data_IF_622269111849
#
_entry.id   IF_622269111849
#
_cell.length_a   1.000
_cell.length_b   1.000
_cell.length_c   1.000
_cell.angle_alpha   90.00
_cell.angle_beta   90.00
_cell.angle_gamma   90.00
#
_symmetry.space_group_name_H-M   'P 1'
#
loop_
_entity.id
_entity.type
_entity.pdbx_description
1 polymer ?
#
# COMPACT_ATOMS: atom_id res chain seq x y z
N UNK A 1 -7.89 -14.21 25.27
CA UNK A 1 -8.85 -13.81 24.67
C UNK A 1 -8.99 -12.13 24.31
N UNK A 2 -8.49 -11.31 25.30
CA UNK A 2 -8.57 -10.02 25.31
C UNK A 2 -7.24 -9.41 23.73
N UNK A 3 -6.12 -10.40 23.87
CA UNK A 3 -5.23 -9.79 22.83
C UNK A 3 -5.64 -9.93 21.57
N UNK A 4 -5.71 -11.48 21.01
CA UNK A 4 -6.61 -12.23 20.46
C UNK A 4 -7.76 -10.93 19.18
N UNK A 5 -8.51 -10.59 20.09
CA UNK A 5 -9.42 -10.27 19.03
C UNK A 5 -9.15 -8.74 18.95
N UNK A 6 -8.30 -8.22 19.61
CA UNK A 6 -8.01 -6.58 19.63
C UNK A 6 -6.68 -6.98 17.93
N UNK A 7 -6.22 -8.29 18.03
CA UNK A 7 -5.63 -8.09 16.93
C UNK A 7 -6.32 -8.18 15.32
N UNK A 8 -7.29 -9.11 15.89
CA UNK A 8 -8.19 -9.84 14.65
C UNK A 8 -8.82 -8.38 14.10
N UNK A 9 -9.72 -7.67 15.23
CA UNK A 9 -10.24 -6.24 14.87
C UNK A 9 -9.52 -5.50 14.07
N UNK A 10 -8.31 -5.25 14.61
CA UNK A 10 -7.50 -4.64 13.87
C UNK A 10 -7.32 -5.17 12.22
N UNK A 11 -6.94 -6.07 11.85
CA UNK A 11 -7.07 -6.30 10.70
C UNK A 11 -8.50 -6.34 9.99
N UNK A 12 -9.69 -6.70 10.68
CA UNK A 12 -11.09 -6.78 10.42
C UNK A 12 -11.33 -5.42 10.06
N UNK A 13 -10.83 -4.01 10.62
CA UNK A 13 -11.23 -2.69 10.24
C UNK A 13 -10.43 -2.52 9.16
N UNK A 14 -8.97 -2.92 8.70
CA UNK A 14 -8.31 -2.90 7.65
C UNK A 14 -9.13 -3.60 6.77
N UNK A 15 -9.35 -4.47 6.41
CA UNK A 15 -10.31 -5.23 5.56
C UNK A 15 -11.34 -4.11 5.04
N UNK A 16 -11.99 -3.28 6.22
CA UNK A 16 -13.46 -2.96 5.80
C UNK A 16 -13.12 -1.19 5.30
N UNK A 17 -11.85 -1.21 5.69
CA UNK A 17 -11.36 0.00 4.85
C UNK A 17 -11.14 0.38 3.93
N UNK A 18 -11.13 -0.69 2.47
CA UNK A 18 -11.17 -1.11 1.46
C UNK A 18 -11.83 -0.23 0.69
N UNK A 19 -11.86 0.68 -0.32
CA UNK A 19 -12.63 1.61 -1.16
C UNK A 19 -13.59 0.93 -2.11
N UNK A 20 -13.98 -0.49 -1.84
CA UNK A 20 -14.94 -0.76 -2.64
C UNK A 20 -15.66 -2.24 -1.37
N UNK A 21 -16.81 -2.27 -1.74
CA UNK A 21 -17.52 -3.36 -0.88
C UNK A 21 -17.40 -4.57 -1.07
N UNK A 22 -16.94 -5.53 -0.27
CA UNK A 22 -16.47 -6.98 -0.33
C UNK A 22 -17.46 -7.52 -0.18
N UNK A 23 -18.53 -7.37 -0.67
CA UNK A 23 -19.88 -8.50 -0.15
C UNK A 23 -20.28 -8.94 0.65
N UNK A 24 -21.24 -9.74 0.98
CA UNK A 24 -22.08 -9.93 2.22
C UNK A 24 -21.40 -11.51 2.61
N UNK A 25 -20.27 -12.19 1.96
CA UNK A 25 -19.33 -13.22 2.20
C UNK A 25 -18.29 -12.95 2.42
N UNK A 26 -17.86 -11.69 2.79
CA UNK A 26 -16.35 -11.16 3.48
C UNK A 26 -16.14 -11.97 4.80
N UNK A 27 -15.12 -12.54 4.85
CA UNK A 27 -14.47 -13.35 6.25
C UNK A 27 -12.64 -12.77 6.71
N UNK A 28 -12.84 -12.66 7.93
CA UNK A 28 -11.03 -13.10 7.95
C UNK A 28 -10.85 -14.09 8.34
N UNK A 29 -10.26 -15.02 8.62
CA UNK A 29 -9.42 -16.07 9.25
C UNK A 29 -8.12 -16.12 9.47
N UNK A 30 -8.05 -16.00 10.42
CA UNK A 30 -6.90 -16.22 10.92
C UNK A 30 -6.24 -17.33 11.87
N UNK A 31 -4.96 -17.88 12.18
CA UNK A 31 -4.05 -18.61 13.04
C UNK A 31 -3.55 -18.17 13.80
N UNK A 32 -4.13 -18.20 15.05
CA UNK A 32 -2.86 -17.72 16.36
C UNK A 32 -2.17 -18.55 17.26
N UNK A 33 -2.09 -18.64 18.43
CA UNK A 33 -1.30 -19.38 18.85
C UNK A 33 -2.52 -20.28 19.62
N UNK A 34 -3.31 -19.55 20.01
CA UNK A 34 -4.61 -20.48 20.64
C UNK A 34 -5.58 -21.37 19.54
N UNK A 35 -5.44 -20.86 18.42
CA UNK A 35 -5.89 -21.76 17.48
C UNK A 35 -6.26 -21.17 16.38
N UNK A 36 -7.26 -21.44 15.52
CA UNK A 36 -7.94 -20.51 14.00
C UNK A 36 -9.38 -19.77 14.83
N UNK A 37 -9.12 -19.01 14.24
CA UNK A 37 -10.67 -17.90 14.63
C UNK A 37 -11.10 -17.56 13.30
N UNK A 38 -12.56 -17.09 12.72
CA UNK A 38 -13.06 -16.49 11.79
C UNK A 38 -13.87 -15.75 12.21
N UNK A 39 -14.00 -14.58 11.59
CA UNK A 39 -15.38 -13.66 11.58
C UNK A 39 -16.39 -14.51 11.26
N UNK A 40 -17.52 -14.41 11.70
CA UNK A 40 -18.99 -14.64 11.29
C UNK A 40 -19.30 -14.07 9.95
N UNK A 41 -19.88 -15.00 9.34
CA UNK A 41 -20.32 -14.09 7.79
C UNK A 41 -21.43 -13.28 7.99
N UNK A 42 -21.21 -12.11 7.46
CA UNK A 42 -22.01 -10.61 7.48
C UNK A 42 -21.96 -10.19 9.04
N UNK A 43 -20.68 -10.09 9.90
CA UNK A 43 -20.11 -9.43 10.71
C UNK A 43 -19.87 -7.90 10.27
N UNK A 44 -19.92 -6.82 11.91
CA UNK A 44 -19.59 -5.86 10.79
C UNK A 44 -18.24 -5.93 11.04
N UNK A 45 -17.21 -5.59 9.66
CA UNK A 45 -15.90 -5.86 10.12
C UNK A 45 -14.82 -4.73 10.26
N UNK A 46 -15.83 -3.19 10.47
CA UNK A 46 -15.52 -1.66 10.88
C UNK A 46 -15.20 -1.79 12.43
N UNK A 47 -16.32 -2.65 12.83
CA UNK A 47 -16.63 -2.33 14.19
C UNK A 47 -16.57 -3.88 15.15
N UNK A 48 -15.58 -4.70 14.50
CA UNK A 48 -16.11 -6.12 14.80
C UNK A 48 -16.15 -6.17 16.37
N UNK A 49 -17.51 -7.23 16.90
CA UNK A 49 -17.95 -7.44 18.08
C UNK A 49 -16.91 -8.62 18.85
N UNK A 50 -16.53 -9.56 19.70
CA UNK A 50 -16.29 -10.69 20.35
C UNK A 50 -16.64 -11.53 19.75
N UNK A 51 -18.59 -11.54 19.80
CA UNK A 51 -18.98 -12.22 19.67
C UNK A 51 -19.45 -12.46 18.59
N UNK A 52 -18.86 -11.69 17.29
CA UNK A 52 -18.83 -11.85 16.03
C UNK A 52 -17.62 -12.88 15.34
N UNK A 53 -16.60 -13.16 16.34
CA UNK A 53 -15.28 -14.29 16.30
C UNK A 53 -16.24 -15.77 16.76
N UNK A 54 -15.91 -16.58 15.63
CA UNK A 54 -15.91 -18.08 16.10
C UNK A 54 -14.39 -18.68 15.87
N UNK A 55 -14.27 -19.72 16.88
CA UNK A 55 -13.56 -20.50 16.76
C UNK A 55 -13.44 -21.89 15.43
N UNK A 56 -12.85 -21.89 14.74
CA UNK A 56 -12.35 -22.90 13.57
C UNK A 56 -11.30 -24.04 14.05
N UNK A 57 -11.74 -25.12 13.10
CA UNK A 57 -10.78 -26.19 13.19
C UNK A 57 -10.02 -25.88 12.44
N UNK A 58 -8.66 -26.58 12.36
CA UNK A 58 -7.40 -26.48 11.83
C UNK A 58 -7.36 -27.08 10.25
N UNK A 59 -8.36 -27.86 9.93
CA UNK A 59 -8.36 -28.12 9.04
C UNK A 59 -8.97 -26.77 7.88
N UNK A 60 -9.34 -25.42 8.59
CA UNK A 60 -9.87 -24.94 7.82
C UNK A 60 -8.88 -23.87 6.66
N UNK A 61 -7.74 -24.21 7.31
CA UNK A 61 -6.58 -23.79 6.74
C UNK A 61 -5.51 -25.05 5.64
N UNK A 62 -5.23 -24.36 4.28
CA UNK A 62 -4.85 -25.33 3.78
C UNK A 62 -3.15 -25.54 4.04
N UNK A 63 -3.06 -26.75 4.68
CA UNK A 63 -1.40 -27.08 4.87
C UNK A 63 -0.83 -27.13 4.12
N UNK A 64 0.32 -25.76 3.73
CA UNK A 64 0.89 -25.82 2.59
C UNK A 64 1.81 -25.61 3.17
N UNK A 65 3.05 -25.62 1.67
CA UNK A 65 4.82 -25.44 2.33
C UNK A 65 5.06 -23.79 2.53
N UNK A 66 3.99 -22.80 2.36
CA UNK A 66 4.02 -21.60 2.38
C UNK A 66 3.96 -21.04 3.87
N UNK A 67 3.69 -21.72 4.84
CA UNK A 67 3.18 -20.86 6.21
C UNK A 67 2.38 -20.23 5.72
N UNK A 68 0.98 -20.72 5.57
CA UNK A 68 -0.44 -19.95 5.27
C UNK A 68 -1.24 -19.83 7.13
N UNK A 69 -1.40 -18.81 7.03
CA UNK A 69 -2.10 -18.77 8.56
C UNK A 69 -3.32 -17.56 8.56
N UNK A 70 -3.72 -16.75 7.24
CA UNK A 70 -4.15 -16.46 7.13
C UNK A 70 -5.03 -16.52 5.82
N UNK A 71 -6.69 -16.43 5.57
CA UNK A 71 -7.47 -16.53 4.54
C UNK A 71 -8.66 -15.12 4.46
N UNK A 72 -8.57 -14.44 3.78
CA UNK A 72 -9.85 -13.79 3.24
C UNK A 72 -10.51 -14.18 1.76
N UNK A 73 -12.04 -14.22 2.55
CA UNK A 73 -12.97 -14.03 1.35
C UNK A 73 -13.42 -13.38 1.20
N UNK A 74 -14.01 -12.89 -0.15
CA UNK A 74 -14.67 -11.33 -0.61
C UNK A 74 -15.13 -11.77 -2.10
N UNK A 75 -16.14 -11.30 -1.98
CA UNK A 75 -16.90 -11.04 -3.61
C UNK A 75 -16.96 -9.10 -3.79
N UNK A 76 -15.69 -9.12 -3.93
CA UNK A 76 -15.16 -7.81 -4.19
C UNK A 76 -15.47 -7.20 -5.98
N UNK A 77 -16.49 -6.25 -6.30
CA UNK A 77 -16.64 -6.06 -7.61
C UNK A 77 -16.41 -6.23 -9.10
N UNK A 78 -15.22 -6.04 -9.14
CA UNK A 78 -14.07 -6.73 -10.45
C UNK A 78 -13.96 -8.18 -10.59
N UNK A 79 -13.54 -8.53 -9.18
CA UNK A 79 -13.24 -10.05 -8.71
C UNK A 79 -14.98 -10.85 -9.05
N UNK A 80 -15.87 -10.09 -8.89
CA UNK A 80 -16.92 -10.50 -9.14
C UNK A 80 -17.60 -10.63 -10.75
N UNK A 81 -17.35 -9.76 -11.22
CA UNK A 81 -17.22 -9.92 -13.24
C UNK A 81 -16.32 -10.77 -13.49
N UNK A 82 -15.00 -10.58 -13.03
CA UNK A 82 -14.31 -11.80 -13.81
C UNK A 82 -14.61 -13.51 -13.47
N UNK A 83 -15.25 -13.53 -12.13
CA UNK A 83 -15.53 -14.68 -12.16
C UNK A 83 -16.77 -15.17 -12.54
N UNK A 84 -17.61 -14.27 -13.44
CA UNK A 84 -18.71 -14.85 -13.60
C UNK A 84 -18.40 -15.11 -15.37
N UNK A 85 -17.26 -15.15 -15.63
CA UNK A 85 -16.85 -16.16 -17.00
C UNK A 85 -15.55 -17.26 -16.94
N UNK A 86 -15.57 -17.43 -15.30
CA UNK A 86 -15.17 -18.51 -15.09
C UNK A 86 -13.82 -19.51 -15.76
N UNK A 87 -13.15 -18.44 -15.84
CA UNK A 87 -11.63 -18.42 -15.87
C UNK A 87 -10.69 -17.73 -15.37
N UNK A 88 -9.31 -18.33 -15.45
CA UNK A 88 -8.24 -17.88 -14.65
C UNK A 88 -7.96 -16.48 -14.77
N UNK A 89 -7.44 -15.75 -13.89
CA UNK A 89 -6.90 -14.33 -14.80
C UNK A 89 -5.24 -14.62 -14.03
N UNK A 90 -4.38 -14.40 -15.40
CA UNK A 90 -3.43 -14.22 -15.50
C UNK A 90 -3.08 -12.87 -15.31
N UNK A 91 -1.39 -13.03 -14.64
CA UNK A 91 -0.71 -11.49 -14.21
C UNK A 91 -0.57 -10.86 -15.59
N UNK A 92 -1.00 -9.72 -15.77
CA UNK A 92 -0.49 -8.81 -17.09
C UNK A 92 -0.02 -7.26 -15.98
N UNK A 93 -0.11 -7.23 -14.70
CA UNK A 93 1.41 -6.41 -13.88
C UNK A 93 1.78 -6.92 -13.01
N UNK A 94 3.57 -6.52 -12.88
CA UNK A 94 4.17 -7.72 -11.80
C UNK A 94 3.99 -7.55 -10.29
N UNK A 95 2.62 -6.57 -9.88
CA UNK A 95 2.13 -6.70 -9.00
C UNK A 95 1.63 -7.86 -8.37
N UNK A 96 0.99 -8.63 -9.21
CA UNK A 96 0.01 -9.39 -9.30
C UNK A 96 1.04 -10.44 -9.11
N UNK A 97 1.77 -10.45 -10.44
CA UNK A 97 2.93 -11.84 -10.34
C UNK A 97 3.49 -11.91 -9.08
N UNK A 98 4.01 -11.00 -8.34
CA UNK A 98 4.72 -10.62 -7.00
C UNK A 98 3.77 -11.79 -6.04
N UNK A 99 2.55 -10.73 -5.65
CA UNK A 99 1.92 -11.07 -4.70
C UNK A 99 0.91 -12.00 -4.85
N UNK A 100 0.26 -12.13 -5.99
CA UNK A 100 -0.63 -13.87 -6.21
C UNK A 100 -0.02 -14.59 -6.68
N UNK A 101 1.18 -14.61 -7.87
CA UNK A 101 1.82 -15.53 -8.51
C UNK A 101 1.91 -15.79 -10.21
N UNK A 102 1.31 -17.05 -10.30
CA UNK A 102 1.91 -17.42 -11.85
C UNK A 102 0.13 -16.70 -12.18
N UNK A 103 -1.07 -17.51 -11.87
CA UNK A 103 -2.94 -17.16 -11.92
C UNK A 103 -3.25 -17.07 -10.69
N UNK A 104 -4.47 -16.28 -10.95
CA UNK A 104 -5.68 -16.86 -10.14
C UNK A 104 -6.80 -17.93 -10.87
N UNK A 105 -6.28 -19.17 -10.32
CA UNK A 105 -7.27 -19.95 -11.02
C UNK A 105 -8.42 -20.19 -10.52
N UNK A 106 -9.26 -20.61 -11.37
CA UNK A 106 -10.93 -20.73 -10.68
C UNK A 106 -11.38 -22.75 -10.24
N UNK A 107 -11.56 -22.55 -9.26
CA UNK A 107 -11.84 -24.25 -8.35
C UNK A 107 -13.77 -24.09 -8.30
N UNK A 108 -13.81 -25.43 -8.96
CA UNK A 108 -14.97 -26.01 -9.35
C UNK A 108 -15.19 -26.29 -7.69
N UNK A 109 -16.51 -25.51 -7.12
CA UNK A 109 -16.71 -26.27 -5.67
C UNK A 109 -18.09 -26.39 -5.51
N UNK A 110 -18.94 -26.49 -6.93
CA UNK A 110 -20.61 -26.44 -6.77
C UNK A 110 -20.59 -28.83 -6.49
N UNK A 111 -19.73 -29.21 -6.40
CA UNK A 111 -20.10 -31.03 -5.53
C UNK A 111 -19.69 -30.61 -3.73
N UNK A 112 -19.71 -29.39 -3.45
CA UNK A 112 -19.26 -29.38 -2.10
C UNK A 112 -18.15 -29.03 -2.10
N UNK A 113 -17.60 -27.70 -0.99
CA UNK A 113 -16.09 -27.61 -0.51
C UNK A 113 -15.51 -28.63 -0.10
N UNK A 114 -15.76 -29.54 0.36
CA UNK A 114 -14.86 -30.76 1.17
C UNK A 114 -14.02 -31.35 -0.09
N UNK A 115 -15.11 -31.54 -1.45
CA UNK A 115 -14.26 -31.68 -2.87
C UNK A 115 -13.41 -31.07 -3.54
N UNK A 116 -13.44 -29.78 -3.17
CA UNK A 116 -12.73 -29.17 -3.99
C UNK A 116 -11.32 -28.77 -3.00
N UNK A 117 -11.18 -28.62 -1.82
CA UNK A 117 -10.32 -28.82 -0.71
C UNK A 117 -8.91 -29.32 -1.35
N UNK A 118 -8.72 -30.65 -1.95
CA UNK A 118 -7.46 -31.39 -2.51
C UNK A 118 -7.27 -29.90 -3.82
N UNK A 119 -8.01 -29.85 -4.71
CA UNK A 119 -7.51 -28.90 -5.76
C UNK A 119 -7.24 -26.98 -4.94
N UNK A 120 -7.69 -26.60 -3.81
CA UNK A 120 -7.68 -25.53 -3.37
C UNK A 120 -5.71 -25.45 -2.77
N UNK A 121 -5.70 -26.79 -2.03
CA UNK A 121 -4.42 -26.92 -0.84
C UNK A 121 -3.72 -26.78 -2.34
N UNK A 122 -3.85 -27.77 -3.37
CA UNK A 122 -2.97 -27.29 -4.54
C UNK A 122 -2.36 -26.20 -5.30
N UNK A 123 -3.63 -25.22 -5.47
CA UNK A 123 -3.34 -24.05 -6.10
C UNK A 123 -2.34 -23.15 -5.15
N UNK A 124 -2.95 -23.03 -3.99
CA UNK A 124 -2.36 -21.93 -2.51
C UNK A 124 -0.80 -22.80 -2.28
N UNK A 125 -0.31 -23.79 -2.75
CA UNK A 125 1.06 -23.72 -2.41
C UNK A 125 1.79 -23.13 -3.58
N UNK A 126 1.37 -22.49 -4.62
CA UNK A 126 1.88 -21.57 -5.44
C UNK A 126 1.62 -20.18 -5.97
N UNK A 127 0.19 -20.25 -5.36
CA UNK A 127 -0.49 -18.91 -5.54
C UNK A 127 -1.22 -18.25 -4.42
N UNK A 128 -1.55 -17.10 -4.34
CA UNK A 128 -1.83 -16.56 -2.62
C UNK A 128 -3.38 -16.19 -3.35
N UNK A 129 -4.35 -16.28 -4.58
CA UNK A 129 -5.35 -16.12 -4.86
C UNK A 129 -5.89 -16.94 -5.88
N UNK A 130 -7.67 -17.01 -5.54
CA UNK A 130 -8.09 -18.06 -6.69
C UNK A 130 -9.81 -17.52 -6.08
N UNK A 131 -10.11 -18.00 -7.41
CA UNK A 131 -11.93 -18.06 -7.64
C UNK A 131 -12.38 -19.38 -7.34
N UNK A 132 -13.36 -19.18 -5.95
CA UNK A 132 -14.12 -20.15 -6.16
C UNK A 132 -15.60 -20.09 -6.35
N UNK A 133 -16.07 -21.59 -7.48
CA UNK A 133 -17.14 -21.19 -8.33
C UNK A 133 -18.42 -22.42 -6.79
N UNK A 134 -18.85 -21.95 -6.66
CA UNK A 134 -20.27 -22.78 -5.86
C UNK A 134 -21.28 -22.94 -6.65
N UNK A 135 -21.91 -22.46 -7.61
CA UNK A 135 -23.10 -22.71 -8.14
C UNK A 135 -23.00 -21.27 -9.52
N UNK A 136 -24.24 -21.53 -9.81
CA UNK A 136 -24.29 -20.78 -11.77
C UNK A 136 -26.25 -20.29 -11.38
N UNK A 137 -26.10 -18.99 -12.27
CA UNK A 137 -26.89 -18.23 -12.20
C UNK A 137 -28.01 -19.38 -13.66
N UNK A 138 -29.46 -18.67 -13.97
CA UNK A 138 -29.86 -19.31 -14.54
C UNK A 138 -29.30 -19.44 -16.12
N UNK A 139 -28.37 -18.15 -16.67
CA UNK A 139 -27.93 -18.02 -17.80
C UNK A 139 -26.62 -18.37 -17.62
N UNK A 140 -26.50 -19.40 -16.64
CA UNK A 140 -24.65 -20.29 -16.85
C UNK A 140 -23.78 -19.23 -16.04
N UNK A 141 -23.97 -18.18 -15.86
CA UNK A 141 -22.96 -17.41 -14.90
C UNK A 141 -23.05 -18.07 -13.93
N UNK A 142 -21.16 -17.83 -13.37
CA UNK A 142 -20.39 -18.47 -12.15
C UNK A 142 -20.77 -17.57 -10.71
N UNK A 143 -20.97 -18.26 -10.01
CA UNK A 143 -21.41 -17.49 -8.23
C UNK A 143 -20.59 -18.33 -7.97
N UNK A 144 -20.10 -17.19 -7.07
CA UNK A 144 -18.92 -17.34 -6.20
C UNK A 144 -18.43 -16.51 -4.99
N UNK A 145 -17.17 -16.51 -4.53
CA UNK A 145 -16.39 -15.88 -4.35
C UNK A 145 -15.00 -16.08 -4.21
N UNK A 146 -14.22 -14.98 -4.27
CA UNK A 146 -12.61 -14.91 -4.23
C UNK A 146 -12.35 -15.76 -2.71
N UNK A 147 -10.87 -16.20 -3.05
CA UNK A 147 -10.33 -16.71 -1.73
C UNK A 147 -9.17 -16.09 -1.57
N UNK A 148 -8.33 -15.52 -0.79
CA UNK A 148 -6.79 -15.03 -0.58
C UNK A 148 -6.25 -15.29 0.38
N UNK A 149 -4.82 -15.64 0.32
CA UNK A 149 -3.98 -16.24 1.60
C UNK A 149 -2.84 -15.19 1.61
N UNK A 150 -2.70 -15.20 2.95
CA UNK A 150 -1.13 -14.84 3.56
C UNK A 150 -0.70 -15.88 4.72
N UNK A 151 0.97 -15.01 5.07
CA UNK A 151 1.51 -15.81 6.11
C UNK A 151 0.26 -14.82 7.63
N UNK A 152 0.20 -13.85 7.09
CA UNK A 152 -0.12 -12.91 8.19
C UNK A 152 -1.75 -12.52 7.71
N UNK A 153 -2.60 -11.54 8.16
CA UNK A 153 -3.66 -11.24 7.88
C UNK A 153 -3.31 -9.88 6.63
N UNK A 154 -2.79 -9.48 7.49
CA UNK A 154 -2.07 -8.23 6.34
C UNK A 154 -1.79 -8.64 4.76
N UNK A 155 -0.54 -9.93 4.62
CA UNK A 155 -0.36 -10.46 3.35
C UNK A 155 -1.87 -10.63 2.68
N UNK A 156 -2.88 -11.21 3.27
CA UNK A 156 -4.26 -11.84 3.06
C UNK A 156 -5.25 -10.54 2.41
N UNK A 157 -5.12 -10.21 2.90
CA UNK A 157 -6.01 -8.65 2.10
C UNK A 157 -5.14 -7.76 1.69
N UNK A 158 -3.77 -7.93 0.91
CA UNK A 158 -2.57 -7.23 0.35
C UNK A 158 -3.38 -7.93 -0.95
N UNK A 159 -3.13 -9.14 -0.93
CA UNK A 159 -3.67 -10.09 -1.79
C UNK A 159 -4.93 -9.95 -2.37
N UNK A 160 -5.96 -9.78 -1.63
CA UNK A 160 -7.06 -9.60 -2.20
C UNK A 160 -7.27 -7.85 -3.04
N UNK A 161 -6.52 -7.43 -2.25
CA UNK A 161 -6.76 -5.58 -2.91
C UNK A 161 -5.44 -5.81 -4.49
N UNK A 162 -4.80 -6.81 -4.70
CA UNK A 162 -4.12 -6.55 -5.60
C UNK A 162 -4.72 -7.68 -6.69
N UNK A 163 -5.94 -8.35 -5.60
CA UNK A 163 -6.19 -9.82 -7.43
C UNK A 163 -7.45 -8.60 -7.41
N UNK A 164 -7.82 -7.89 -6.71
CA UNK A 164 -9.15 -6.91 -7.38
C UNK A 164 -8.72 -6.04 -8.22
N UNK A 165 -7.47 -5.20 -8.28
CA UNK A 165 -6.94 -4.47 -8.94
C UNK A 165 -7.02 -5.07 -10.50
N UNK A 166 -5.90 -6.13 -10.13
CA UNK A 166 -5.84 -7.05 -11.39
C UNK A 166 -6.86 -7.47 -12.32
N UNK A 167 -7.80 -7.67 -11.47
CA UNK A 167 -9.09 -8.30 -12.29
C UNK A 167 -10.04 -6.73 -13.20
N UNK A 168 -9.75 -5.55 -12.72
CA UNK A 168 -10.52 -4.47 -12.61
C UNK A 168 -9.47 -3.98 -14.13
N UNK A 169 -8.33 -4.31 -13.66
CA UNK A 169 -7.30 -3.26 -15.22
C UNK A 169 -7.44 -4.79 -16.35
N UNK A 170 -7.29 -5.69 -16.00
CA UNK A 170 -7.71 -6.51 -17.00
C UNK A 170 -9.15 -6.71 -17.78
N UNK A 171 -10.21 -5.84 -17.23
CA UNK A 171 -11.44 -5.60 -18.00
C UNK A 171 -11.19 -4.52 -18.53
N UNK A 172 -10.72 -3.53 -17.99
CA UNK A 172 -10.83 -2.38 -18.89
C UNK A 172 -9.59 -2.46 -19.96
N UNK A 173 -8.24 -3.29 -19.82
CA UNK A 173 -7.50 -3.34 -20.79
C UNK A 173 -8.08 -4.17 -22.43
N UNK A 174 -8.93 -4.42 -21.82
CA UNK A 174 -9.73 -5.13 -23.16
C UNK A 174 -10.40 -4.35 -24.23
N UNK A 175 -11.00 -2.57 -23.53
CA UNK A 175 -11.62 -2.26 -24.47
C UNK A 175 -10.19 -1.11 -25.46
N UNK A 176 -9.08 -1.40 -24.75
CA UNK A 176 -7.86 -0.69 -25.53
C UNK A 176 -7.24 -1.63 -26.01
N UNK A 177 -7.22 -3.07 -26.01
CA UNK A 177 -6.34 -4.29 -26.89
C UNK A 177 -6.73 -5.41 -25.89
N UNK A 178 -6.20 -5.88 -25.52
CA UNK A 178 -5.81 -7.15 -24.38
C UNK A 178 -4.91 -7.27 -23.49
N UNK A 179 -5.23 -7.55 -22.44
CA UNK A 179 -4.12 -7.84 -21.38
C UNK A 179 -2.90 -9.02 -21.56
N UNK A 180 -1.60 -8.08 -21.65
CA UNK A 180 -0.75 -9.39 -22.65
C UNK A 180 -0.42 -9.98 -20.69
N UNK A 181 0.06 -11.04 -20.69
CA UNK A 181 0.14 -12.02 -19.81
C UNK A 181 1.67 -11.79 -19.55
N UNK A 182 2.75 -11.38 -18.34
CA UNK A 182 3.76 -12.07 -17.59
C UNK A 182 3.87 -13.72 -18.25
N UNK A 183 5.23 -13.47 -18.51
CA UNK A 183 5.63 -15.11 -18.43
C UNK A 183 5.66 -15.88 -16.60
N UNK A 184 5.01 -17.26 -17.20
CA UNK A 184 5.03 -17.88 -15.88
C UNK A 184 6.22 -18.24 -15.33
N UNK A 185 7.57 -17.60 -16.09
CA UNK A 185 8.72 -18.12 -15.40
C UNK A 185 9.03 -16.95 -14.37
N UNK A 186 8.66 -15.78 -15.19
CA UNK A 186 9.28 -14.24 -14.17
C UNK A 186 8.20 -14.10 -13.43
N UNK A 187 6.88 -14.85 -13.35
CA UNK A 187 6.47 -14.68 -12.24
C UNK A 187 6.55 -15.81 -11.04
N UNK A 188 7.03 -16.97 -11.22
CA UNK A 188 7.53 -17.85 -10.26
C UNK A 188 8.24 -16.92 -9.80
N UNK A 189 9.43 -16.39 -10.55
CA UNK A 189 10.82 -15.46 -10.11
C UNK A 189 11.04 -14.36 -8.80
N UNK A 190 9.82 -13.96 -9.63
CA UNK A 190 9.67 -12.38 -8.67
C UNK A 190 8.66 -12.80 -7.42
N UNK A 191 7.34 -13.91 -7.05
CA UNK A 191 7.27 -14.41 -6.43
C UNK A 191 7.50 -15.05 -5.68
N UNK A 192 9.61 -15.71 -5.76
CA UNK A 192 10.14 -16.42 -4.98
C UNK A 192 10.81 -15.11 -4.29
N UNK A 193 11.21 -13.81 -5.12
CA UNK A 193 11.63 -12.51 -4.48
C UNK A 193 10.96 -12.40 -3.23
N UNK A 194 9.79 -12.17 -4.06
CA UNK A 194 8.99 -11.28 -2.79
C UNK A 194 8.60 -12.12 -1.99
N UNK A 195 8.83 -13.29 -1.56
CA UNK A 195 8.72 -13.83 -0.40
C UNK A 195 9.62 -14.22 0.63
N UNK A 196 10.80 -14.31 -0.55
CA UNK A 196 12.15 -14.33 0.49
C UNK A 196 12.52 -12.57 0.86
N UNK A 197 12.13 -11.75 0.53
CA UNK A 197 12.53 -10.22 0.46
C UNK A 197 11.20 -10.16 2.16
N UNK A 198 9.93 -10.19 2.32
CA UNK A 198 8.85 -10.13 3.01
C UNK A 198 8.81 -11.03 4.43
N UNK A 199 9.54 -12.25 4.01
CA UNK A 199 9.70 -13.35 5.34
C UNK A 199 10.71 -12.27 6.09
N UNK A 200 11.85 -11.92 5.97
CA UNK A 200 12.68 -11.16 6.59
C UNK A 200 12.17 -9.71 7.87
N UNK A 201 11.21 -8.78 6.58
CA UNK A 201 10.41 -7.64 7.09
C UNK A 201 9.70 -8.06 8.58
N UNK A 202 8.93 -9.35 7.70
CA UNK A 202 7.93 -9.70 8.73
C UNK A 202 8.28 -9.91 9.91
N UNK A 203 9.33 -10.75 10.43
CA UNK A 203 9.91 -11.51 11.82
C UNK A 203 10.62 -10.16 12.65
N UNK A 204 11.02 -8.76 11.96
CA UNK A 204 10.63 -7.40 12.31
C UNK A 204 9.96 -6.73 12.83
N UNK A 205 8.70 -7.25 11.90
CA UNK A 205 7.40 -6.61 12.34
C UNK A 205 6.79 -7.29 13.11
N UNK A 206 6.92 -8.32 13.40
CA UNK A 206 6.51 -9.04 14.58
C UNK A 206 6.59 -9.06 15.50
N UNK A 207 8.14 -9.13 15.52
CA UNK A 207 9.15 -8.81 16.81
C UNK A 207 8.27 -7.24 17.40
N UNK A 208 8.68 -6.26 16.15
CA UNK A 208 7.95 -4.90 17.33
C UNK A 208 6.68 -4.97 17.48
N UNK A 209 5.60 -6.01 16.82
CA UNK A 209 4.54 -5.64 17.41
C UNK A 209 4.13 -6.68 18.62
N UNK A 210 4.67 -7.48 18.55
CA UNK A 210 4.84 -8.42 20.46
C UNK A 210 5.47 -7.74 21.08
N UNK A 211 6.85 -6.59 20.72
CA UNK A 211 7.04 -5.96 21.71
C UNK A 211 6.33 -4.56 22.61
N UNK A 212 5.24 -4.04 21.70
CA UNK A 212 4.52 -2.89 21.73
C UNK A 212 3.10 -3.80 22.40
N UNK A 213 2.69 -4.90 21.92
CA UNK A 213 1.59 -5.48 23.00
C UNK A 213 2.70 -5.84 24.55
N UNK A 214 3.19 -6.13 24.64
CA UNK A 214 4.22 -6.32 25.59
C UNK A 214 3.75 -5.40 26.73
N UNK A 215 4.72 -4.08 26.23
CA UNK A 215 4.43 -2.79 26.47
C UNK A 215 3.02 -2.00 27.30
N UNK A 216 2.51 -2.98 26.36
CA UNK A 216 1.00 -2.39 26.40
C UNK A 216 0.10 -3.11 27.80
N UNK A 217 0.73 -4.01 27.95
CA UNK A 217 -0.14 -5.04 29.11
C UNK A 217 0.89 -4.86 30.55
N UNK A 218 2.27 -4.66 30.08
CA UNK A 218 2.91 -3.58 31.84
C UNK A 218 2.30 -2.62 31.79
N UNK A 219 1.87 -1.70 30.94
CA UNK A 219 1.29 -0.36 31.12
C UNK A 219 0.04 -0.63 31.88
N UNK A 220 -0.78 -1.39 31.52
CA UNK A 220 -2.21 -1.78 32.27
C UNK A 220 -1.99 -2.44 33.80
N UNK A 221 -1.05 -3.22 33.63
CA UNK A 221 -0.58 -4.02 34.85
C UNK A 221 0.05 -3.05 35.82
N UNK A 222 0.62 -1.90 35.50
CA UNK A 222 1.30 -0.96 35.90
C UNK A 222 -0.07 0.06 36.93
N UNK A 223 -0.92 0.80 35.89
CA UNK A 223 -2.28 1.16 36.03
C UNK A 223 -3.38 0.53 37.42
N UNK A 224 -3.09 -0.69 36.95
CA UNK A 224 -4.36 -1.61 37.74
C UNK A 224 -3.76 -1.80 39.51
N UNK A 225 -1.84 -1.86 39.39
CA UNK A 225 -1.28 -1.55 40.34
C UNK A 225 -1.68 -0.41 41.27
N UNK A 226 -1.37 0.72 40.71
CA UNK A 226 -1.65 1.95 41.34
C UNK A 226 -3.20 2.38 41.31
N UNK A 227 -3.85 1.53 41.07
CA UNK A 227 -5.64 1.82 41.35
C UNK A 227 -5.81 0.83 42.41
N UNK A 228 -5.37 0.00 43.20
CA UNK A 228 -5.16 -1.31 43.94
C UNK A 228 -4.32 -0.71 45.69
N UNK A 229 -3.44 0.61 45.44
CA UNK A 229 -3.01 1.06 46.38
C UNK A 229 -3.47 2.54 46.82
N UNK A 230 -4.77 2.95 45.76
CA UNK A 230 -5.28 3.89 47.00
C UNK A 230 -6.67 3.95 47.60
N UNK A 231 -6.79 2.29 47.86
CA UNK A 231 -8.02 2.48 49.22
C UNK A 231 -7.80 1.66 50.09
N UNK A 232 -7.19 2.50 50.94
CA UNK A 232 -6.80 3.08 52.38
C UNK A 232 -6.75 4.32 52.79
N UNK A 233 -7.51 4.59 53.72
CA UNK A 233 -7.32 6.57 53.98
C UNK A 233 -8.83 7.39 54.01
N UNK A 234 -9.38 6.41 54.78
CA UNK A 234 -10.87 7.06 55.20
C UNK A 234 -10.37 8.74 56.26
N UNK A 235 -10.87 10.20 56.15
CA UNK A 235 -11.35 10.56 56.66
C UNK A 235 -12.20 11.81 55.93
N UNK A 236 -13.89 11.66 55.97
CA UNK A 236 -14.15 12.67 56.56
C UNK A 236 -14.50 14.25 55.78
N UNK A 237 -15.48 14.85 55.46
CA UNK A 237 -16.16 16.39 55.83
C UNK A 237 -15.95 17.25 54.81
N UNK A 238 -16.62 17.70 53.64
CA UNK A 238 -16.95 18.95 53.56
C UNK A 238 -18.02 19.28 51.88
N UNK A 239 -18.87 19.17 51.65
CA UNK A 239 -19.49 19.41 50.65
C UNK A 239 -19.37 21.29 50.18
N UNK A 240 -19.35 21.16 48.75
CA UNK A 240 -19.68 22.00 48.34
C UNK A 240 -19.94 22.09 47.01
N UNK A 241 -21.02 22.32 46.71
CA UNK A 241 -21.06 23.00 44.83
C UNK A 241 -20.29 23.62 44.15
N UNK A 242 -20.12 23.28 42.60
CA UNK A 242 -20.32 24.46 41.53
C UNK A 242 -19.93 24.08 40.30
N UNK A 243 -20.67 24.19 39.42
CA UNK A 243 -20.66 23.87 38.04
C UNK A 243 -19.97 25.35 37.15
N UNK A 244 -19.43 24.80 36.10
CA UNK A 244 -19.37 26.53 34.91
C UNK A 244 -18.18 27.49 34.85
N UNK A 245 -17.47 27.42 33.95
CA UNK A 245 -17.55 28.38 32.87
C UNK A 245 -16.74 27.95 31.81
N UNK A 246 -17.15 28.26 30.74
CA UNK A 246 -16.27 28.27 29.59
C UNK A 246 -15.90 29.48 29.24
N UNK A 247 -15.08 30.23 28.63
CA UNK A 247 -15.22 30.95 27.90
C UNK A 247 -14.02 32.06 28.17
N UNK A 248 -13.04 32.93 26.93
CA UNK A 248 -12.98 34.23 26.54
C UNK A 248 -12.57 35.01 27.38
N UNK A 249 -11.32 36.16 27.10
CA UNK A 249 -10.82 36.98 26.53
C UNK A 249 -10.24 37.71 26.07
N UNK A 250 -10.02 38.37 25.14
CA UNK A 250 -8.43 38.50 24.47
C UNK A 250 -8.82 40.03 25.19
N UNK A 251 -7.29 40.81 25.00
CA UNK A 251 -7.01 42.52 25.18
C UNK A 251 -7.00 42.88 26.19
N UNK A 252 -5.89 43.75 26.57
CA UNK A 252 -5.73 45.58 26.50
C UNK A 252 -5.11 45.55 27.19
N UNK A 253 -3.34 46.51 26.83
CA UNK A 253 -2.64 47.85 27.22
C UNK A 253 -2.74 48.07 28.65
N UNK A 254 -1.63 48.68 29.16
CA UNK A 254 -1.01 50.25 29.03
C UNK A 254 0.07 50.22 30.00
N UNK A 255 1.45 50.63 29.81
CA UNK A 255 1.84 51.52 30.69
C UNK A 255 2.75 51.09 31.58
N UNK A 256 3.49 51.79 32.23
CA UNK A 256 4.87 52.30 32.69
C UNK A 256 5.54 51.64 34.28
N UNK A 257 7.11 51.91 33.99
CA UNK A 257 7.60 51.38 35.17
C UNK A 257 8.97 51.27 35.32
N UNK A 258 9.98 52.47 34.75
CA UNK A 258 11.19 52.47 34.79
C UNK A 258 11.58 51.70 35.91
N UNK A 259 13.09 50.89 35.42
CA UNK A 259 14.27 50.91 36.14
C UNK A 259 15.06 49.91 35.91
N UNK A 260 16.24 50.35 34.94
CA UNK A 260 18.08 50.07 34.93
C UNK A 260 18.01 48.70 34.84
N UNK A 261 19.20 48.46 33.99
CA UNK A 261 19.60 48.08 33.03
C UNK A 261 20.90 47.35 33.82
N UNK A 262 20.87 44.96 33.50
CA UNK A 262 21.84 44.60 33.23
C UNK A 262 21.77 43.92 32.81
N UNK A 263 22.90 43.98 31.70
CA UNK A 263 23.02 42.91 30.39
C UNK A 263 22.77 41.65 30.61
N UNK A 264 22.19 41.06 29.99
CA UNK A 264 22.02 39.60 29.73
C UNK A 264 21.43 39.27 28.04
N UNK A 265 22.62 39.11 27.49
CA UNK A 265 23.11 38.98 25.69
C UNK A 265 21.96 37.83 25.70
N UNK A 266 20.46 38.02 25.76
CA UNK A 266 19.56 37.01 25.30
C UNK A 266 20.23 37.07 23.74
N UNK A 267 20.79 35.49 23.32
CA UNK A 267 20.77 35.48 22.09
C UNK A 267 19.94 34.61 21.42
N UNK A 268 19.37 35.27 21.25
CA UNK A 268 18.26 35.36 19.67
C UNK A 268 18.60 34.37 18.85
N UNK A 269 18.26 32.98 19.34
CA UNK A 269 18.22 31.72 18.22
C UNK A 269 17.32 32.42 17.02
N UNK A 270 17.98 32.60 16.24
CA UNK A 270 17.55 32.99 15.07
C UNK A 270 17.90 31.55 14.39
N UNK A 271 16.36 31.35 13.82
CA UNK A 271 16.11 29.94 13.10
C UNK A 271 17.00 30.07 12.03
N UNK A 272 17.45 29.42 11.29
CA UNK A 272 18.10 29.54 10.18
C UNK A 272 17.05 28.92 9.33
N UNK A 273 16.74 29.58 8.24
CA UNK A 273 15.72 28.76 7.20
C UNK A 273 16.28 27.66 6.65
N UNK A 274 15.31 26.37 6.41
CA UNK A 274 15.91 24.72 6.63
C UNK A 274 16.44 25.10 5.16
N UNK A 275 17.29 24.10 4.93
CA UNK A 275 18.53 24.13 3.90
C UNK A 275 17.70 23.21 2.49
N UNK A 276 18.01 23.42 1.09
CA UNK A 276 17.49 22.84 0.26
C UNK A 276 17.02 21.34 0.61
N UNK A 277 18.27 20.63 1.26
CA UNK A 277 18.13 18.78 1.52
C UNK A 277 16.54 18.44 2.73
N UNK A 278 16.65 19.59 3.58
CA UNK A 278 15.70 19.28 4.75
C UNK A 278 14.68 19.28 4.24
N UNK A 279 14.11 20.62 3.41
CA UNK A 279 13.05 20.96 2.79
C UNK A 279 12.61 19.76 1.38
N UNK A 280 13.52 19.42 0.94
CA UNK A 280 13.19 18.25 -0.16
C UNK A 280 12.66 16.96 0.90
N UNK A 281 13.37 16.85 1.67
CA UNK A 281 13.29 15.88 2.81
C UNK A 281 11.41 15.89 3.34
N UNK A 282 11.02 16.55 3.73
CA UNK A 282 9.35 17.06 3.95
C UNK A 282 8.68 17.21 2.89
N UNK A 283 9.09 17.81 1.44
CA UNK A 283 8.28 17.52 0.33
C UNK A 283 8.37 16.04 0.20
N UNK A 284 9.35 15.23 -0.08
CA UNK A 284 8.63 13.30 -0.19
C UNK A 284 8.12 13.24 0.42
N UNK A 285 8.08 13.10 1.93
CA UNK A 285 6.96 12.70 2.67
C UNK A 285 5.83 13.22 2.69
N UNK A 286 5.23 14.39 2.11
CA UNK A 286 3.77 15.52 1.84
C UNK A 286 3.83 14.54 0.68
N UNK A 287 4.66 14.42 -0.37
CA UNK A 287 3.66 14.03 -1.38
C UNK A 287 3.55 12.64 -1.54
N UNK A 288 4.58 11.50 -0.76
CA UNK A 288 4.12 10.21 -0.62
C UNK A 288 2.79 10.28 -0.03
N UNK A 289 2.48 11.02 1.16
CA UNK A 289 1.27 10.67 2.07
C UNK A 289 -0.21 11.35 0.72
N UNK A 290 0.67 12.43 0.42
CA UNK A 290 -0.93 12.91 -1.04
C UNK A 290 -1.17 11.36 -1.67
N UNK A 291 0.06 10.85 -2.13
CA UNK A 291 -0.45 10.05 -2.72
C UNK A 291 -0.93 8.47 -2.76
N UNK A 292 -1.06 8.35 -1.37
CA UNK A 292 -2.08 7.12 -0.90
C UNK A 292 -3.48 8.25 -0.73
N UNK A 293 -3.54 8.89 -0.42
CA UNK A 293 -5.03 9.94 -0.18
C UNK A 293 -5.94 10.44 -1.36
N UNK A 294 -4.78 10.07 -2.57
CA UNK A 294 -5.55 10.30 -4.01
C UNK A 294 -5.57 8.89 -4.23
N UNK A 295 -5.44 8.06 -4.29
CA UNK A 295 -5.13 6.66 -4.40
C UNK A 295 -4.49 6.40 -5.27
N UNK A 296 -3.43 7.00 -5.88
CA UNK A 296 -2.07 6.68 -6.45
C UNK A 296 -1.76 5.75 -6.55
N UNK A 297 -1.18 5.60 -5.42
CA UNK A 297 -0.52 4.56 -4.52
C UNK A 297 -1.13 3.75 -3.35
N UNK A 298 -1.07 2.47 -3.36
CA UNK A 298 -1.45 1.55 -2.77
C UNK A 298 -0.59 0.80 -2.22
N UNK A 299 -0.55 0.46 -0.89
CA UNK A 299 -0.04 0.11 0.07
C UNK A 299 1.80 1.10 -0.08
N UNK A 300 3.01 -0.01 -0.68
CA UNK A 300 4.13 0.65 -0.49
C UNK A 300 4.51 0.32 -1.98
N UNK A 301 3.45 0.18 -3.13
CA UNK A 301 3.79 0.42 -4.38
C UNK A 301 4.20 1.35 -4.88
N UNK A 302 5.17 2.03 -5.74
CA UNK A 302 5.55 3.22 -6.00
C UNK A 302 6.83 3.81 -5.38
N UNK A 303 7.43 4.71 -5.67
CA UNK A 303 8.76 5.64 -4.83
C UNK A 303 8.57 7.13 -6.12
N UNK A 304 9.30 8.38 -4.68
CA UNK A 304 9.59 9.09 -5.40
C UNK A 304 11.03 9.83 -5.17
N UNK A 305 11.65 10.40 -5.73
CA UNK A 305 12.78 10.89 -5.53
C UNK A 305 12.64 12.71 -6.07
N UNK A 306 13.67 13.35 -5.21
CA UNK A 306 13.80 14.41 -5.92
C UNK A 306 15.63 15.12 -6.67
N UNK A 307 15.68 15.91 -7.01
CA UNK A 307 17.06 15.59 -7.68
C UNK A 307 17.34 17.19 -5.99
N UNK A 308 18.69 16.67 -5.93
CA UNK A 308 19.37 17.44 -4.30
C UNK A 308 20.06 18.33 -5.29
N UNK A 309 21.14 18.04 -5.97
CA UNK A 309 22.62 18.84 -6.97
C UNK A 309 22.58 17.94 -8.24
N UNK A 310 23.90 18.79 -8.51
CA UNK A 310 24.22 17.49 -10.09
C UNK A 310 24.90 16.26 -9.60
N UNK A 311 24.90 15.68 -8.30
CA UNK A 311 25.82 14.66 -7.94
C UNK A 311 24.64 13.51 -7.24
N UNK A 312 23.58 14.06 -5.87
CA UNK A 312 23.10 13.74 -5.69
C UNK A 312 21.33 13.63 -5.69
N UNK A 313 20.73 12.64 -5.50
CA UNK A 313 19.07 12.69 -5.37
C UNK A 313 18.60 11.80 -3.80
N UNK A 314 17.72 12.39 -3.22
CA UNK A 314 16.90 12.19 -1.84
C UNK A 314 16.02 11.18 -2.71
N UNK A 315 15.67 10.13 -2.37
CA UNK A 315 14.71 9.17 -2.59
C UNK A 315 13.89 8.11 -1.11
N UNK A 316 12.91 7.71 -2.10
CA UNK A 316 11.88 7.16 -0.53
C UNK A 316 12.34 5.69 -0.40
N UNK A 317 12.67 5.11 0.65
CA UNK A 317 12.77 4.21 1.63
C UNK A 317 12.34 2.77 0.82
N UNK A 318 12.72 1.97 0.32
CA UNK A 318 12.44 0.83 0.29
C UNK A 318 11.30 -0.23 1.28
N UNK A 319 9.98 -0.24 0.77
CA UNK A 319 8.81 -1.00 1.94
C UNK A 319 8.56 -0.42 3.15
N UNK A 320 8.47 0.53 3.26
CA UNK A 320 8.05 1.17 4.18
C UNK A 320 6.67 1.67 3.81
N UNK A 321 5.79 1.91 4.74
CA UNK A 321 4.38 2.82 4.49
C UNK A 321 4.58 4.26 4.59
N UNK A 322 3.98 4.50 3.55
CA UNK A 322 4.47 6.15 3.03
C UNK A 322 3.47 6.74 4.57
N UNK A 323 2.29 6.70 5.10
CA UNK A 323 2.11 7.05 6.25
C UNK A 323 2.69 7.02 7.60
N UNK A 324 3.91 6.43 7.25
CA UNK A 324 4.56 6.58 8.43
C UNK A 324 6.26 6.70 8.38
N UNK A 325 6.07 7.34 7.23
CA UNK A 325 7.69 7.76 6.75
C UNK A 325 8.15 9.46 7.83
N UNK A 326 9.10 10.03 7.65
CA UNK A 326 9.62 10.97 8.17
C UNK A 326 10.48 11.79 7.37
N UNK A 327 10.61 12.75 7.50
CA UNK A 327 12.55 13.57 6.89
C UNK A 327 13.91 12.90 6.79
N UNK A 328 13.31 11.96 8.33
CA UNK A 328 14.87 11.65 7.80
C UNK A 328 14.89 10.33 7.65
N UNK A 329 13.92 9.64 7.14
CA UNK A 329 13.73 8.54 6.48
C UNK A 329 14.51 8.53 4.55
N UNK A 330 14.37 9.93 4.45
CA UNK A 330 14.44 9.68 2.90
C UNK A 330 15.89 9.62 2.70
N UNK A 331 16.11 8.39 2.09
CA UNK A 331 17.88 8.11 1.62
C UNK A 331 18.56 9.08 0.31
N UNK A 332 19.81 9.47 0.90
CA UNK A 332 20.30 10.18 0.15
C UNK A 332 21.18 9.07 -0.53
N UNK A 333 21.07 9.02 -2.30
CA UNK A 333 21.71 8.49 -3.55
C UNK A 333 22.66 9.46 -3.92
N UNK A 334 24.05 8.88 -4.17
CA UNK A 334 24.90 9.08 -5.24
C UNK A 334 24.23 8.41 -6.39
N UNK A 335 23.85 9.54 -7.85
CA UNK A 335 23.12 9.25 -9.24
C UNK A 335 24.20 8.41 -9.98
N UNK A 336 25.46 8.64 -9.88
CA UNK A 336 26.80 7.67 -10.93
C UNK A 336 27.05 6.36 -10.45
N UNK A 337 27.12 6.29 -9.22
CA UNK A 337 27.74 5.60 -8.23
C UNK A 337 26.81 4.54 -7.49
N UNK A 338 25.62 4.84 -7.60
CA UNK A 338 24.49 4.27 -6.65
C UNK A 338 24.48 3.98 -5.01
N UNK A 339 25.55 4.76 -4.86
CA UNK A 339 26.09 4.20 -3.21
C UNK A 339 25.11 5.09 -2.44
N UNK A 340 24.86 4.81 -1.22
CA UNK A 340 24.05 5.70 -0.60
C UNK A 340 24.58 5.42 1.36
N UNK A 341 24.05 6.23 1.82
CA UNK A 341 24.37 6.34 3.38
C UNK A 341 22.92 5.91 4.34
N UNK A 342 23.61 5.59 5.47
CA UNK A 342 22.02 5.18 6.20
C UNK A 342 22.08 3.74 6.61
N UNK A 343 21.39 3.36 7.16
CA UNK A 343 20.57 1.86 6.95
C UNK A 343 19.64 1.57 6.79
N UNK A 344 18.54 2.32 6.47
CA UNK A 344 17.40 2.56 5.24
C UNK A 344 18.04 1.63 4.13
N UNK A 345 17.38 1.20 3.37
CA UNK A 345 17.66 0.78 1.84
C UNK A 345 16.93 1.74 0.78
N UNK A 346 17.01 2.39 -0.16
CA UNK A 346 16.31 3.21 -0.94
C UNK A 346 15.69 2.20 -2.02
N UNK A 347 14.60 2.99 -2.47
CA UNK A 347 13.73 1.81 -3.30
C UNK A 347 14.58 1.67 -4.60
N UNK A 348 14.37 -0.05 -4.82
CA UNK A 348 14.98 -0.98 -5.69
C UNK A 348 15.20 -0.09 -7.05
N UNK A 349 13.99 0.82 -7.70
CA UNK A 349 14.15 1.81 -8.52
C UNK A 349 15.12 3.11 -8.87
N UNK A 350 15.97 3.07 -7.71
CA UNK A 350 17.12 4.54 -7.78
C UNK A 350 17.88 4.09 -9.01
N UNK A 351 18.10 3.00 -9.68
CA UNK A 351 18.90 3.34 -10.89
C UNK A 351 17.80 3.85 -12.12
N UNK A 352 17.16 3.43 -11.88
CA UNK A 352 15.65 3.86 -12.99
C UNK A 352 15.85 5.88 -12.97
N UNK A 353 15.58 6.00 -11.40
CA UNK A 353 15.43 7.02 -11.10
C UNK A 353 16.60 8.34 -11.40
N UNK A 354 17.90 7.91 -11.56
CA UNK A 354 19.30 8.19 -11.56
C UNK A 354 19.41 8.56 -12.80
N UNK A 355 19.63 7.32 -13.78
CA UNK A 355 19.30 7.72 -15.12
C UNK A 355 18.34 8.41 -16.08
N UNK A 356 17.28 8.73 -15.40
CA UNK A 356 16.86 9.57 -15.79
C UNK A 356 17.00 11.54 -15.58
N UNK A 357 17.41 11.39 -14.70
CA UNK A 357 18.34 12.68 -13.82
C UNK A 357 19.77 12.99 -14.47
N UNK A 358 20.14 11.62 -15.31
CA UNK A 358 21.63 12.24 -15.67
C UNK A 358 21.45 12.62 -17.06
N UNK A 359 20.05 12.25 -17.78
CA UNK A 359 19.85 12.09 -19.23
C UNK A 359 18.89 12.92 -19.41
N UNK A 360 18.24 14.19 -18.47
CA UNK A 360 17.34 15.15 -18.38
C UNK A 360 17.33 15.95 -17.05
N UNK A 361 18.72 17.18 -17.22
CA UNK A 361 18.88 18.08 -16.37
C UNK A 361 17.68 19.03 -15.87
N UNK A 362 16.88 18.94 -16.64
CA UNK A 362 15.71 19.82 -16.64
C UNK A 362 14.80 19.60 -15.50
N UNK A 363 14.76 18.12 -14.98
CA UNK A 363 13.81 16.92 -14.56
C UNK A 363 14.38 17.34 -12.83
N UNK A 364 13.69 18.20 -11.77
CA UNK A 364 14.11 17.80 -10.68
C UNK A 364 13.74 17.11 -9.76
N UNK A 365 11.96 16.34 -10.04
CA UNK A 365 11.27 15.38 -9.18
C UNK A 365 10.82 13.93 -10.40
N UNK A 366 10.48 12.91 -9.33
CA UNK A 366 10.15 12.08 -10.22
C UNK A 366 9.50 11.24 -9.28
N UNK A 367 8.19 10.65 -9.58
CA UNK A 367 6.58 9.63 -9.30
C UNK A 367 6.80 8.58 -9.72
N UNK A 368 7.02 7.66 -9.36
CA UNK A 368 6.83 5.99 -10.00
C UNK A 368 5.12 5.64 -9.08
N UNK A 369 4.35 5.02 -9.88
CA UNK A 369 3.36 4.82 -9.46
C UNK A 369 2.34 3.49 -10.08
N UNK A 370 2.12 2.45 -9.50
CA UNK A 370 0.97 1.49 -10.29
C UNK A 370 -0.40 2.04 -10.22
N UNK A 371 -0.59 3.11 -10.26
CA UNK A 371 -1.25 3.70 -10.48
C UNK A 371 -2.84 2.96 -11.39
N UNK A 372 -4.24 3.11 -11.37
CA UNK A 372 -4.92 2.04 -12.06
C UNK A 372 -4.71 1.94 -13.48
N UNK A 373 -5.45 3.52 -13.57
CA UNK A 373 -5.50 3.72 -15.59
C UNK A 373 -4.69 3.76 -16.07
N UNK A 374 -3.44 3.85 -15.73
CA UNK A 374 -2.27 3.79 -16.32
C UNK A 374 -1.47 2.37 -16.57
N UNK A 375 -1.86 1.79 -15.08
CA UNK A 375 -2.11 0.61 -15.87
C UNK A 375 -2.78 -0.22 -16.66
N UNK A 376 -3.85 -0.45 -17.01
CA UNK A 376 -4.63 -0.39 -17.61
C UNK A 376 -3.62 -0.29 -19.35
N UNK A 377 -3.04 1.08 -19.66
CA UNK A 377 -2.21 0.71 -20.98
C UNK A 377 -1.04 -0.22 -20.59
N UNK A 378 -0.40 -0.22 -19.41
CA UNK A 378 0.84 -1.10 -18.83
C UNK A 378 0.19 -2.33 -19.61
N UNK A 379 -0.93 -2.74 -18.90
CA UNK A 379 -1.08 -4.31 -19.30
C UNK A 379 -1.83 -4.25 -20.73
N UNK A 380 -2.31 -3.84 -21.28
CA UNK A 380 -2.25 -4.14 -22.53
C UNK A 380 -1.39 -3.60 -23.91
N UNK A 381 0.22 -3.10 -23.27
CA UNK A 381 1.03 -2.53 -24.13
C UNK A 381 1.02 -1.81 -24.78
N UNK A 382 0.27 -0.58 -24.47
CA UNK A 382 -0.36 0.62 -25.65
C UNK A 382 0.40 1.85 -24.76
N UNK A 383 0.98 2.79 -26.01
CA UNK A 383 1.13 4.09 -26.01
C UNK A 383 -0.14 4.39 -24.95
N UNK A 384 0.19 5.80 -23.91
CA UNK A 384 -1.18 6.42 -23.75
C UNK A 384 -1.16 7.85 -24.63
N UNK A 385 -2.21 7.92 -25.30
CA UNK A 385 -2.52 9.31 -26.12
C UNK A 385 -2.70 10.59 -25.57
N UNK A 386 -2.34 11.39 -25.42
CA UNK A 386 -2.70 13.10 -25.08
C UNK A 386 -3.89 13.71 -26.22
N UNK A 387 -5.03 14.25 -25.35
CA UNK A 387 -6.02 15.19 -26.03
C UNK A 387 -5.04 16.50 -26.34
N UNK A 388 -5.24 17.10 -27.50
CA UNK A 388 -4.57 18.09 -27.98
C UNK A 388 -4.72 19.67 -26.67
N UNK A 389 -5.85 19.25 -26.23
CA UNK A 389 -6.17 20.36 -25.11
C UNK A 389 -5.35 20.03 -24.17
N UNK A 390 -5.34 19.48 -23.71
CA UNK A 390 -4.21 18.75 -22.45
C UNK A 390 -2.60 18.46 -22.90
N UNK A 391 -2.21 19.03 -24.49
CA UNK A 391 -0.68 18.66 -24.25
C UNK A 391 0.15 20.01 -23.48
N UNK A 392 0.12 20.47 -23.06
CA UNK A 392 0.71 21.67 -21.95
C UNK A 392 1.97 21.11 -21.10
N UNK A 393 1.86 19.79 -20.98
CA UNK A 393 3.33 19.46 -20.28
C UNK A 393 3.53 18.06 -20.71
N UNK A 394 2.67 17.77 -21.69
CA UNK A 394 2.70 16.21 -22.39
C UNK A 394 2.94 16.41 -24.53
N UNK A 395 4.14 15.50 -24.73
CA UNK A 395 4.15 15.48 -26.27
C UNK A 395 2.80 14.07 -26.07
N UNK A 396 2.22 14.51 -27.48
CA UNK A 396 1.17 12.99 -27.27
C UNK A 396 2.45 11.98 -28.44
N UNK A 397 2.69 10.47 -28.36
CA UNK A 397 1.57 10.06 -27.26
C UNK A 397 3.08 9.77 -25.84
N UNK A 398 1.98 9.52 -25.10
CA UNK A 398 3.00 9.01 -23.72
C UNK A 398 3.72 7.55 -24.01
N UNK A 399 5.12 7.49 -23.93
CA UNK A 399 5.34 6.26 -24.83
C UNK A 399 5.51 4.77 -24.19
N UNK A 400 4.79 3.88 -24.57
CA UNK A 400 5.58 2.94 -23.39
C UNK A 400 6.70 2.32 -23.50
N UNK A 401 7.25 2.32 -22.54
CA UNK A 401 8.52 1.39 -22.56
C UNK A 401 8.64 -0.26 -22.44
N UNK A 402 9.18 -0.61 -23.67
CA UNK A 402 9.25 -2.07 -23.40
C UNK A 402 9.24 -3.18 -22.02
N UNK A 403 8.52 -3.99 -21.80
CA UNK A 403 8.75 -4.76 -20.65
C UNK A 403 9.92 -5.37 -20.30
N UNK A 404 10.63 -5.33 -19.04
CA UNK A 404 11.83 -5.54 -17.80
C UNK A 404 11.36 -6.07 -16.75
N UNK A 405 12.01 -6.97 -16.27
CA UNK A 405 11.67 -7.22 -14.95
C UNK A 405 12.22 -5.95 -13.83
N UNK A 406 11.60 -5.89 -12.91
CA UNK A 406 11.72 -4.95 -11.80
C UNK A 406 12.93 -4.78 -11.28
N UNK A 407 13.54 -3.46 -10.98
CA UNK A 407 15.21 -3.45 -10.64
C UNK A 407 15.95 -3.68 -11.66
N UNK A 408 16.00 -3.90 -12.61
CA UNK A 408 16.52 -4.72 -13.76
C UNK A 408 17.63 -3.66 -14.59
N UNK A 409 18.25 -3.62 -14.74
CA UNK A 409 19.23 -2.44 -16.05
C UNK A 409 18.84 -2.51 -17.18
N UNK A 410 17.52 -3.42 -17.82
CA UNK A 410 16.75 -3.18 -19.03
C UNK A 410 15.17 -2.80 -18.81
N UNK A 411 14.82 -2.32 -17.46
CA UNK A 411 13.82 -1.64 -17.11
C UNK A 411 14.21 -0.04 -16.97
N UNK A 412 15.58 -0.36 -16.29
CA UNK A 412 16.14 1.13 -15.95
C UNK A 412 16.64 1.90 -17.67
N UNK A 413 17.23 0.88 -18.83
CA UNK A 413 17.23 1.58 -20.12
C UNK A 413 16.00 1.70 -20.78
N UNK A 414 14.77 0.84 -20.77
CA UNK A 414 13.90 0.92 -21.39
C UNK A 414 12.70 1.83 -20.97
N UNK A 415 12.88 2.34 -19.25
CA UNK A 415 12.35 3.22 -19.40
C UNK A 415 12.35 4.85 -19.55
N UNK A 416 13.93 5.00 -19.25
CA UNK A 416 14.47 6.21 -19.48
C UNK A 416 14.48 6.52 -20.70
N UNK A 417 14.76 5.60 -21.62
CA UNK A 417 14.38 6.28 -23.47
C UNK A 417 13.06 6.29 -23.43
N UNK A 418 12.06 5.90 -23.15
CA UNK A 418 10.87 5.72 -22.87
C UNK A 418 10.52 7.33 -22.76
N UNK A 419 10.55 7.85 -21.46
CA UNK A 419 10.62 9.23 -21.32
C UNK A 419 10.71 10.66 -22.28
N UNK A 420 12.16 9.82 -22.80
CA UNK A 420 12.71 11.02 -24.07
C UNK A 420 12.73 12.04 -23.30
N UNK A 421 11.84 13.56 -24.36
CA UNK A 421 11.83 14.23 -24.44
C UNK A 421 10.50 14.85 -23.41
N UNK A 422 10.04 13.72 -23.02
CA UNK A 422 8.45 13.81 -22.29
C UNK A 422 8.80 14.33 -21.02
N UNK A 423 7.67 14.12 -19.79
CA UNK A 423 7.41 14.59 -18.55
C UNK A 423 6.99 13.23 -17.53
N UNK A 424 7.13 11.85 -19.00
CA UNK A 424 6.21 10.71 -17.98
C UNK A 424 6.36 9.26 -19.45
N UNK A 425 6.19 8.21 -19.02
CA UNK A 425 6.31 6.85 -19.89
C UNK A 425 5.15 5.84 -19.07
N UNK A 426 4.83 5.14 -19.71
CA UNK A 426 3.88 3.78 -19.35
C UNK A 426 4.73 2.76 -19.44
N UNK A 427 4.85 1.74 -18.18
CA UNK A 427 6.11 1.28 -18.16
C UNK A 427 5.44 -0.16 -18.33
N UNK A 428 5.52 -1.36 -19.70
CA UNK A 428 4.73 -1.96 -20.19
C UNK A 428 4.81 -3.53 -18.58
N UNK A 429 3.55 -3.92 -18.11
CA UNK A 429 3.10 -4.81 -17.39
C UNK A 429 3.90 -4.41 -15.75
N UNK A 430 3.37 -2.90 -15.09
CA UNK A 430 4.62 -2.36 -14.42
C UNK A 430 3.36 -1.44 -13.74
N UNK A 431 3.88 0.16 -14.54
CA UNK A 431 3.42 1.20 -13.74
C UNK A 431 3.41 2.26 -15.07
N UNK A 432 3.63 3.21 -13.97
CA UNK A 432 4.01 4.90 -14.47
C UNK A 432 4.94 5.36 -14.14
N UNK A 433 5.58 6.13 -15.06
CA UNK A 433 6.95 6.82 -14.14
C UNK A 433 5.90 8.91 -14.68
N UNK A 434 6.10 9.42 -13.83
CA UNK A 434 5.68 11.36 -14.18
C UNK A 434 7.03 11.77 -13.54
N UNK A 435 7.16 12.70 -14.65
CA UNK A 435 9.03 13.72 -14.25
C UNK A 435 8.47 14.93 -14.21
N UNK A 436 9.02 15.70 -13.47
CA UNK A 436 8.69 17.50 -13.69
C UNK A 436 10.34 18.19 -13.28
N UNK A 437 10.09 19.29 -13.47
CA UNK A 437 10.94 20.37 -13.17
C UNK A 437 11.36 20.75 -11.81
N UNK A 438 10.29 19.94 -10.89
CA UNK A 438 10.36 19.79 -9.46
C UNK A 438 9.33 18.36 -9.27
N UNK A 439 9.47 18.30 -7.48
CA UNK A 439 8.40 17.09 -7.16
C UNK A 439 7.09 17.57 -7.06
N UNK A 440 6.54 19.00 -7.39
CA UNK A 440 5.20 19.83 -7.59
C UNK A 440 5.00 19.04 -8.21
N UNK A 441 5.38 19.97 -9.60
CA UNK A 441 5.25 19.36 -11.18
C UNK A 441 5.13 17.83 -11.60
N UNK A 442 6.14 17.19 -11.08
CA UNK A 442 6.24 15.80 -11.17
C UNK A 442 4.56 15.40 -10.74
N UNK A 443 4.35 15.39 -9.43
CA UNK A 443 2.91 15.25 -8.52
C UNK A 443 1.56 15.73 -9.74
N UNK A 444 2.17 17.27 -9.78
CA UNK A 444 0.59 17.12 -11.08
C UNK A 444 0.47 16.54 -12.16
N UNK A 445 1.79 15.87 -12.71
CA UNK A 445 1.82 15.25 -14.00
C UNK A 445 1.37 13.83 -14.21
N UNK A 446 1.95 13.34 -12.37
CA UNK A 446 1.42 11.78 -11.81
C UNK A 446 -0.38 11.88 -12.39
N UNK A 447 -0.85 12.77 -11.44
CA UNK A 447 -2.77 13.13 -11.16
C UNK A 447 -2.61 13.61 -12.46
N UNK A 448 -2.25 13.93 -13.31
CA UNK A 448 -2.62 14.51 -15.13
C UNK A 448 -2.21 13.03 -15.97
N UNK A 449 -1.55 12.07 -16.07
CA UNK A 449 -1.61 10.82 -16.70
C UNK A 449 -2.31 10.07 -16.23
N UNK A 450 -3.07 9.95 -14.90
CA UNK A 450 -4.04 9.30 -14.50
C UNK A 450 -5.27 9.33 -14.79
N UNK A 451 -5.49 11.20 -14.70
CA UNK A 451 -7.09 11.37 -15.13
C UNK A 451 -7.13 11.39 -16.61
N UNK A 452 -5.84 11.46 -17.44
CA UNK A 452 -6.20 11.36 -18.81
C UNK A 452 -6.48 9.94 -19.32
N UNK A 453 -5.64 9.12 -18.42
CA UNK A 453 -6.06 7.61 -18.86
C UNK A 453 -7.16 7.01 -18.64
N UNK A 454 -7.69 7.61 -17.17
CA UNK A 454 -9.26 7.25 -17.31
C UNK A 454 -10.25 7.72 -18.05
N UNK A 455 -10.23 9.17 -18.53
CA UNK A 455 -11.15 9.36 -19.65
C UNK A 455 -11.09 9.08 -20.61
N UNK A 456 -10.38 8.53 -21.18
CA UNK A 456 -10.30 7.55 -22.34
C UNK A 456 -10.56 6.23 -22.62
N UNK A 457 -10.58 5.14 -20.76
CA UNK A 457 -11.23 4.35 -20.39
C UNK A 457 -13.05 4.26 -20.64
N UNK A 458 -13.15 5.77 -20.06
CA UNK A 458 -15.05 5.80 -19.80
C UNK A 458 -15.69 5.89 -21.68
N UNK A 459 -15.14 6.22 -22.42
CA UNK A 459 -15.34 6.55 -23.89
C UNK A 459 -16.17 4.91 -24.45
#
# INVERSE_FOLDING_TARGET
MNSIYAYIKKYAAMLAAQPYPLGLAARLIVETDEGVFGTVKGADLADLSETELEKLPLSVLPKGRQGIRSIVISQTPACQEWLRRGQALFPALDDMAQVIGTRAAVIDARGGLRKAVPQLVRIMRANAGCFVVIGHAADGTCLGYTLTVGRTPYEAIVAMTVLEKSAEVALLAEKIGSPQPVSAWECRRMRSIYLKKYSKSEASARAAEAAALAAHEDAAAAKTATDAGAADGNTDLGTANAADEIASAANTATASGSASAADITAGTMQESSPTREETLRAQLVDYGKQLVASGLVQGTWGNLSARLDDTYMLVTPSGLDYARLTPADMVKVNMRTLEYEGDLKPTSEKSLHAAIYQNRPDIGGIIHTHSKYCCVYAAARRDLPIPADRQTAFQSPIKLAPYAPPGSKALTKNTAAAVGDNYGAIMAGHGMIACGRDLTAAFQNCKQLEAIAEAFLQK
#
